data_IF_778121974143
#
_entry.id   IF_778121974143
#
_cell.length_a   1.000
_cell.length_b   1.000
_cell.length_c   1.000
_cell.angle_alpha   90.00
_cell.angle_beta   90.00
_cell.angle_gamma   90.00
#
_symmetry.space_group_name_H-M   'P 1'
#
loop_
_entity.id
_entity.type
_entity.pdbx_description
1 polymer ?
#
# COMPACT_ATOMS: atom_id res chain seq x y z
N UNK A 1 -41.87 50.78 0.46
CA UNK A 1 -41.76 49.89 -0.12
C UNK A 1 -41.82 48.83 0.65
N UNK A 2 -42.90 47.91 1.42
CA UNK A 2 -42.98 46.36 1.58
C UNK A 2 -42.60 45.29 1.17
N UNK A 3 -41.40 44.99 1.39
CA UNK A 3 -41.15 43.36 0.65
C UNK A 3 -41.67 42.02 1.85
N UNK A 4 -42.52 41.93 1.42
CA UNK A 4 -43.28 40.64 2.26
C UNK A 4 -42.53 39.63 1.05
N UNK A 5 -41.47 39.22 2.02
CA UNK A 5 -41.06 37.59 1.65
C UNK A 5 -41.24 36.45 1.63
N UNK A 6 -42.88 35.98 1.44
CA UNK A 6 -43.47 34.99 1.90
C UNK A 6 -42.55 33.60 0.89
N UNK A 7 -41.41 32.84 2.13
CA UNK A 7 -40.56 32.35 1.29
C UNK A 7 -41.24 30.79 0.62
N UNK A 8 -41.43 30.54 -0.25
CA UNK A 8 -42.19 29.83 -1.28
C UNK A 8 -41.61 28.01 -0.28
N UNK A 9 -42.54 28.02 0.38
CA UNK A 9 -42.27 26.50 0.86
C UNK A 9 -42.29 25.02 -0.15
N UNK A 10 -43.29 25.48 -0.94
CA UNK A 10 -42.97 24.05 -2.14
C UNK A 10 -41.57 24.34 -2.75
N UNK A 11 -40.88 25.29 -3.00
CA UNK A 11 -39.67 25.60 -3.74
C UNK A 11 -38.38 24.71 -2.89
N UNK A 12 -38.60 25.21 -1.53
CA UNK A 12 -37.64 24.23 -0.37
C UNK A 12 -38.22 22.53 -0.63
N UNK A 13 -39.42 22.48 -0.94
CA UNK A 13 -39.74 20.92 -0.91
C UNK A 13 -39.35 20.38 -2.42
N UNK A 14 -39.51 20.97 -3.22
CA UNK A 14 -38.89 20.81 -4.43
C UNK A 14 -37.04 20.81 -4.48
N UNK A 15 -36.48 21.49 -3.82
CA UNK A 15 -35.09 21.11 -3.65
C UNK A 15 -34.43 20.18 -2.48
N UNK A 16 -35.44 19.91 -1.81
CA UNK A 16 -35.11 18.66 -1.05
C UNK A 16 -35.65 17.09 -1.44
N UNK A 17 -36.70 17.18 -2.27
CA UNK A 17 -36.88 16.32 -3.45
C UNK A 17 -35.82 15.93 -4.72
N UNK A 18 -35.31 16.96 -5.18
CA UNK A 18 -34.32 17.18 -5.98
C UNK A 18 -32.62 16.57 -5.34
N UNK A 19 -32.79 16.93 -4.37
CA UNK A 19 -31.67 16.75 -3.24
C UNK A 19 -31.16 15.50 -2.40
N UNK A 20 -32.74 14.30 -2.84
CA UNK A 20 -32.27 13.12 -3.03
C UNK A 20 -31.07 12.83 -3.45
N UNK A 21 -30.19 11.95 -2.55
CA UNK A 21 -28.77 11.36 -2.38
C UNK A 21 -28.97 10.90 -4.29
N UNK A 22 -28.27 10.96 -4.77
CA UNK A 22 -28.40 9.86 -5.99
C UNK A 22 -27.93 8.90 -5.77
N UNK A 23 -28.72 7.99 -5.19
CA UNK A 23 -27.59 6.14 -5.15
C UNK A 23 -26.91 6.15 -5.60
N UNK A 24 -25.80 5.58 -5.41
CA UNK A 24 -24.37 5.25 -5.99
C UNK A 24 -24.80 4.63 -7.24
N UNK A 25 -25.10 4.79 -8.60
CA UNK A 25 -25.41 4.05 -9.77
C UNK A 25 -24.43 2.57 -9.57
N UNK A 26 -25.55 1.13 -9.21
CA UNK A 26 -24.84 0.04 -9.37
C UNK A 26 -24.13 -0.05 -10.49
N UNK A 27 -22.70 0.00 -10.64
CA UNK A 27 -21.89 -0.30 -11.69
C UNK A 27 -21.46 -1.49 -11.98
N UNK A 28 -21.98 -1.91 -13.52
CA UNK A 28 -21.78 -3.37 -14.04
C UNK A 28 -20.56 -3.35 -14.73
N UNK A 29 -19.58 -4.19 -15.03
CA UNK A 29 -18.67 -4.38 -15.81
C UNK A 29 -18.83 -5.92 -16.20
N UNK A 30 -19.29 -6.08 -18.12
CA UNK A 30 -19.56 -7.66 -18.18
C UNK A 30 -20.73 -8.17 -17.49
N UNK A 31 -21.61 -7.64 -17.01
CA UNK A 31 -22.91 -8.22 -16.80
C UNK A 31 -22.46 -8.55 -14.99
N UNK A 32 -20.98 -8.22 -14.27
CA UNK A 32 -20.81 -8.61 -13.51
C UNK A 32 -21.29 -7.17 -12.39
N UNK A 33 -21.70 -6.97 -11.37
CA UNK A 33 -21.54 -6.08 -10.25
C UNK A 33 -20.02 -5.43 -10.25
N UNK A 34 -19.66 -4.32 -10.34
CA UNK A 34 -18.00 -3.66 -9.80
C UNK A 34 -18.52 -2.61 -8.62
N UNK A 35 -17.36 -2.41 -7.87
CA UNK A 35 -17.65 -0.98 -6.42
C UNK A 35 -17.61 0.14 -7.64
N UNK A 36 -17.76 1.18 -7.38
CA UNK A 36 -18.47 2.54 -7.90
C UNK A 36 -16.87 2.96 -7.87
N UNK A 37 -16.63 3.15 -9.10
CA UNK A 37 -15.26 3.85 -9.28
C UNK A 37 -15.00 5.15 -8.67
N UNK A 38 -16.31 6.03 -8.13
CA UNK A 38 -16.01 7.72 -7.91
C UNK A 38 -15.75 7.81 -6.58
N UNK A 39 -15.83 6.36 -5.37
CA UNK A 39 -15.23 6.85 -4.05
C UNK A 39 -14.30 6.07 -3.81
N UNK A 40 -13.58 6.60 -3.27
CA UNK A 40 -12.32 5.65 -2.12
C UNK A 40 -12.62 4.03 -2.15
N UNK A 41 -11.88 3.42 -2.48
CA UNK A 41 -11.98 1.60 -2.13
C UNK A 41 -11.36 1.21 -0.95
N UNK A 42 -12.19 0.56 -0.05
CA UNK A 42 -11.68 -0.56 1.11
C UNK A 42 -11.67 -1.80 0.48
N UNK A 43 -11.32 -2.74 1.74
CA UNK A 43 -11.17 -4.02 0.93
C UNK A 43 -12.40 -4.80 1.15
N UNK A 44 -13.70 -4.43 1.66
CA UNK A 44 -14.53 -5.34 0.80
C UNK A 44 -15.15 -4.50 -0.59
N UNK A 45 -14.67 -3.57 -1.10
CA UNK A 45 -14.47 -2.89 -2.46
C UNK A 45 -13.63 -3.92 -3.38
N UNK A 46 -12.64 -3.66 -2.82
CA UNK A 46 -11.85 -4.70 -3.69
C UNK A 46 -12.03 -6.25 -3.75
N UNK A 47 -12.74 -6.85 -2.43
CA UNK A 47 -12.99 -8.11 -2.89
C UNK A 47 -14.12 -8.39 -3.88
N UNK A 48 -15.07 -7.38 -3.50
CA UNK A 48 -16.38 -7.58 -4.37
C UNK A 48 -15.92 -7.35 -5.94
N UNK A 49 -14.94 -6.61 -6.53
CA UNK A 49 -13.61 -6.36 -7.76
C UNK A 49 -13.34 -7.69 -7.85
N UNK A 50 -12.82 -8.28 -7.18
CA UNK A 50 -11.98 -9.80 -7.22
C UNK A 50 -13.24 -10.50 -7.98
N UNK A 51 -14.36 -10.93 -6.85
CA UNK A 51 -14.98 -12.05 -7.27
C UNK A 51 -16.11 -11.42 -8.81
N UNK A 52 -15.95 -10.24 -9.06
CA UNK A 52 -16.32 -9.67 -10.50
C UNK A 52 -15.70 -10.27 -11.73
N UNK A 53 -14.45 -10.09 -11.38
CA UNK A 53 -13.30 -10.44 -12.51
C UNK A 53 -13.11 -12.05 -12.76
N UNK A 54 -12.91 -12.41 -11.21
CA UNK A 54 -12.85 -14.26 -11.58
C UNK A 54 -13.97 -14.58 -12.36
N UNK A 55 -14.60 -14.03 -12.18
CA UNK A 55 -16.32 -14.65 -13.16
C UNK A 55 -16.03 -13.89 -14.68
N UNK A 56 -14.99 -12.81 -14.99
CA UNK A 56 -15.25 -12.61 -16.24
C UNK A 56 -13.96 -12.98 -17.02
N UNK A 57 -13.38 -13.06 -16.11
CA UNK A 57 -11.77 -13.96 -16.81
C UNK A 57 -11.84 -15.22 -16.78
N UNK A 58 -12.84 -16.46 -16.27
CA UNK A 58 -13.34 -17.63 -16.55
C UNK A 58 -13.96 -17.64 -17.88
N UNK A 59 -15.29 -16.37 -17.99
CA UNK A 59 -16.07 -16.22 -19.19
C UNK A 59 -15.87 -15.74 -20.24
N UNK A 60 -14.73 -15.06 -19.98
CA UNK A 60 -14.11 -14.09 -21.44
C UNK A 60 -13.13 -13.64 -21.19
N UNK A 61 -11.95 -14.65 -22.25
CA UNK A 61 -10.41 -14.96 -22.82
C UNK A 61 -9.80 -13.16 -22.69
N UNK A 62 -9.27 -12.77 -21.98
CA UNK A 62 -8.26 -11.45 -21.64
C UNK A 62 -9.31 -10.54 -21.59
N UNK A 63 -10.15 -10.50 -20.96
CA UNK A 63 -11.64 -9.28 -20.61
C UNK A 63 -10.88 -8.58 -19.53
N UNK A 64 -10.02 -8.77 -18.66
CA UNK A 64 -9.50 -7.69 -17.63
C UNK A 64 -9.49 -6.72 -17.77
N UNK A 65 -9.95 -5.57 -17.07
CA UNK A 65 -9.29 -4.00 -16.90
C UNK A 65 -8.13 -3.57 -17.66
N UNK A 66 -8.20 -2.47 -18.77
CA UNK A 66 -6.84 -2.25 -19.12
C UNK A 66 -6.86 -0.72 -18.63
N UNK A 67 -5.14 -0.57 -18.39
CA UNK A 67 -5.34 1.09 -18.22
C UNK A 67 -5.44 1.66 -19.13
N UNK A 68 -4.96 1.40 -20.84
CA UNK A 68 -5.25 2.00 -21.49
C UNK A 68 -6.79 1.92 -22.61
N UNK A 69 -7.55 0.99 -21.91
CA UNK A 69 -9.09 0.85 -22.38
C UNK A 69 -9.80 2.34 -22.11
N UNK A 70 -10.40 2.75 -23.02
CA UNK A 70 -11.52 3.73 -23.34
C UNK A 70 -12.35 3.71 -21.74
N UNK A 71 -12.96 2.41 -21.97
CA UNK A 71 -14.06 2.09 -20.86
C UNK A 71 -13.56 1.39 -19.76
N UNK A 72 -12.67 0.59 -19.76
CA UNK A 72 -11.39 -0.03 -18.47
C UNK A 72 -10.36 0.69 -17.58
N UNK A 73 -10.05 1.69 -18.71
CA UNK A 73 -9.10 2.63 -17.87
C UNK A 73 -9.64 2.77 -16.49
N UNK A 74 -10.70 3.89 -15.94
CA UNK A 74 -11.10 4.50 -15.33
C UNK A 74 -11.53 3.19 -14.05
N UNK A 75 -11.56 2.06 -14.51
CA UNK A 75 -11.94 1.30 -13.49
C UNK A 75 -10.27 0.71 -12.78
N UNK A 76 -9.26 0.71 -13.64
CA UNK A 76 -8.12 0.55 -13.36
C UNK A 76 -7.01 1.28 -12.18
N UNK A 77 -7.63 2.76 -12.96
CA UNK A 77 -7.15 3.74 -12.53
C UNK A 77 -7.58 4.24 -10.96
N UNK A 78 -8.83 3.69 -10.95
CA UNK A 78 -9.14 3.55 -9.22
C UNK A 78 -8.81 2.20 -8.66
N UNK A 79 -8.79 1.16 -9.29
CA UNK A 79 -8.02 0.01 -8.64
C UNK A 79 -6.41 0.39 -7.79
N UNK A 80 -5.97 1.01 -8.29
CA UNK A 80 -4.26 2.10 -7.94
C UNK A 80 -4.47 3.01 -7.57
N UNK A 81 -5.22 3.90 -7.31
CA UNK A 81 -5.52 5.19 -7.09
C UNK A 81 -4.86 5.71 -5.34
N UNK A 82 -4.52 6.41 -5.32
CA UNK A 82 -3.88 6.52 -3.92
C UNK A 82 -5.14 7.20 -3.68
N UNK A 83 -5.91 7.05 -3.26
CA UNK A 83 -7.29 7.65 -3.04
C UNK A 83 -7.79 6.82 -1.57
N UNK A 84 -7.42 5.80 -2.02
CA UNK A 84 -7.86 4.01 -1.63
C UNK A 84 -7.33 4.37 -0.31
N UNK A 85 -5.75 4.63 0.05
CA UNK A 85 -5.27 5.25 1.28
C UNK A 85 -5.81 5.52 2.49
N UNK A 86 -7.17 6.79 1.76
CA UNK A 86 -7.22 7.41 2.85
C UNK A 86 -7.95 7.19 3.88
N UNK A 87 -9.19 5.94 3.63
CA UNK A 87 -9.48 5.30 5.39
C UNK A 87 -8.08 4.83 6.26
N UNK A 88 -7.38 4.45 5.47
CA UNK A 88 -5.99 4.12 6.50
C UNK A 88 -4.81 5.24 7.39
N UNK A 89 -4.89 6.16 6.42
CA UNK A 89 -4.49 7.47 6.82
C UNK A 89 -5.28 8.51 7.76
N UNK A 90 -6.27 8.15 7.91
CA UNK A 90 -7.26 8.57 8.53
C UNK A 90 -6.59 8.77 10.51
N UNK A 91 -6.33 9.67 10.57
CA UNK A 91 -5.82 9.84 12.17
C UNK A 91 -6.79 10.14 13.00
N UNK A 92 -7.76 10.18 12.60
CA UNK A 92 -9.05 10.22 13.60
C UNK A 92 -9.68 8.87 13.74
N UNK A 93 -9.66 8.09 12.74
CA UNK A 93 -10.07 6.62 12.99
C UNK A 93 -8.83 5.77 14.14
N UNK A 94 -9.47 4.82 14.66
CA UNK A 94 -8.52 3.54 15.70
C UNK A 94 -7.44 3.34 15.20
N UNK A 95 -6.31 3.40 15.72
CA UNK A 95 -5.08 2.33 14.99
C UNK A 95 -5.38 0.80 14.80
N UNK A 96 -5.84 0.33 15.78
CA UNK A 96 -6.60 -1.53 15.13
C UNK A 96 -7.22 -1.38 13.92
N UNK A 97 -8.23 -0.67 13.46
CA UNK A 97 -9.11 -0.49 11.98
C UNK A 97 -8.60 -0.13 10.99
N UNK A 98 -7.25 0.82 11.33
CA UNK A 98 -6.55 1.37 10.12
C UNK A 98 -5.80 0.27 9.85
N UNK A 99 -5.17 -0.19 10.92
CA UNK A 99 -4.56 -1.53 10.64
C UNK A 99 -4.69 -2.93 9.84
N UNK A 100 -5.97 -3.31 10.51
CA UNK A 100 -6.83 -4.29 9.83
C UNK A 100 -7.02 -4.12 8.62
N UNK A 101 -7.39 -2.65 8.55
CA UNK A 101 -7.77 -2.36 7.03
C UNK A 101 -6.41 -1.97 5.64
N UNK A 102 -5.95 -1.90 5.96
CA UNK A 102 -4.17 -2.11 5.80
C UNK A 102 -3.80 -3.73 5.67
N UNK A 103 -3.88 -4.50 6.34
CA UNK A 103 -3.73 -5.78 6.48
C UNK A 103 -4.77 -6.37 5.49
N UNK A 104 -6.02 -6.15 5.35
CA UNK A 104 -6.75 -6.82 4.64
C UNK A 104 -6.76 -6.30 2.99
N UNK A 105 -6.70 -4.90 2.66
CA UNK A 105 -6.25 -4.91 1.31
C UNK A 105 -4.92 -5.51 1.23
N UNK A 106 -4.27 -5.32 1.41
CA UNK A 106 -2.99 -5.77 0.84
C UNK A 106 -3.18 -7.34 0.94
N UNK A 107 -3.98 -8.12 1.11
CA UNK A 107 -4.67 -9.77 1.11
C UNK A 107 -5.05 -9.85 -0.07
N UNK A 108 -6.07 -8.80 -0.47
CA UNK A 108 -6.96 -8.79 -1.80
C UNK A 108 -5.80 -7.93 -2.85
N UNK A 109 -5.09 -7.22 -2.72
CA UNK A 109 -4.45 -7.14 -3.98
C UNK A 109 -3.22 -8.14 -4.19
N UNK A 110 -3.20 -9.28 -3.12
CA UNK A 110 -2.57 -10.39 -3.84
C UNK A 110 -3.26 -11.07 -4.70
N UNK A 111 -4.74 -11.30 -4.31
CA UNK A 111 -5.65 -11.89 -5.06
C UNK A 111 -5.77 -11.46 -6.27
N UNK A 112 -5.91 -9.94 -6.31
CA UNK A 112 -6.11 -9.06 -7.24
C UNK A 112 -5.06 -9.38 -8.39
N UNK A 113 -3.62 -9.46 -8.07
CA UNK A 113 -2.94 -9.73 -9.46
C UNK A 113 -3.21 -11.27 -9.55
N UNK A 114 -3.10 -12.28 -8.80
CA UNK A 114 -3.35 -13.98 -9.10
C UNK A 114 -4.31 -13.63 -10.75
N UNK A 115 -5.11 -12.38 -10.74
CA UNK A 115 -6.32 -12.54 -11.94
C UNK A 115 -5.22 -11.92 -12.99
N UNK A 116 -4.31 -10.89 -12.91
CA UNK A 116 -3.31 -10.02 -13.82
C UNK A 116 -2.31 -10.92 -14.34
N UNK A 117 -1.37 -11.47 -13.32
CA UNK A 117 -0.39 -12.17 -13.68
C UNK A 117 -0.59 -13.79 -14.01
N UNK A 118 0.19 -14.10 -15.33
CA UNK A 118 -0.31 -15.21 -16.16
C UNK A 118 1.49 -15.78 -15.79
N UNK A 119 1.45 -16.66 -15.14
CA UNK A 119 3.31 -17.05 -14.77
C UNK A 119 3.67 -18.31 -15.77
N UNK A 120 2.55 -18.45 -16.44
CA UNK A 120 2.77 -19.62 -17.68
C UNK A 120 2.88 -19.06 -19.33
N UNK A 121 2.52 -17.83 -19.13
CA UNK A 121 2.40 -17.32 -21.18
C UNK A 121 4.07 -16.41 -20.49
N UNK A 122 4.37 -16.74 -22.67
CA UNK A 122 5.49 -16.50 -22.78
C UNK A 122 5.74 -15.19 -22.85
N UNK A 123 4.53 -14.54 -22.60
CA UNK A 123 4.38 -12.82 -22.32
C UNK A 123 3.49 -12.66 -21.88
N UNK A 124 3.38 -11.43 -20.98
CA UNK A 124 1.82 -11.06 -20.48
C UNK A 124 1.15 -10.41 -20.68
N UNK A 125 -0.29 -10.65 -20.75
CA UNK A 125 -0.85 -10.30 -21.60
C UNK A 125 -1.60 -8.70 -21.45
N UNK A 126 -1.02 -8.75 -19.62
CA UNK A 126 -1.48 -7.39 -18.46
C UNK A 126 -0.31 -7.06 -18.28
N UNK A 127 0.26 -7.12 -18.89
CA UNK A 127 1.94 -6.89 -18.36
C UNK A 127 2.08 -5.35 -17.32
N UNK A 128 1.37 -4.36 -18.37
CA UNK A 128 1.46 -3.15 -17.57
C UNK A 128 0.53 -2.83 -16.44
N UNK A 129 0.10 -3.72 -16.25
CA UNK A 129 -1.55 -3.61 -15.30
C UNK A 129 -0.67 -4.22 -14.13
N UNK A 130 -0.04 -5.85 -14.04
CA UNK A 130 0.49 -6.66 -13.18
C UNK A 130 1.47 -5.69 -12.90
N UNK A 131 2.54 -5.49 -13.33
CA UNK A 131 3.69 -3.86 -12.34
C UNK A 131 2.89 -2.96 -11.74
N UNK A 132 1.91 -2.34 -12.49
CA UNK A 132 0.87 -1.57 -11.99
C UNK A 132 0.64 -1.83 -10.65
N UNK A 133 -0.01 -2.90 -10.74
CA UNK A 133 -0.61 -3.44 -9.29
C UNK A 133 0.53 -3.74 -8.15
N UNK A 134 1.63 -4.30 -8.88
CA UNK A 134 2.82 -4.68 -7.80
C UNK A 134 3.37 -3.17 -7.46
N UNK A 135 3.63 -2.11 -8.23
CA UNK A 135 3.88 -1.30 -7.50
C UNK A 135 3.33 -0.38 -6.64
N UNK A 136 2.07 -0.66 -7.28
CA UNK A 136 0.52 -0.41 -5.62
C UNK A 136 1.00 -1.09 -4.49
N UNK A 137 0.98 -2.12 -4.53
CA UNK A 137 1.01 -3.29 -3.59
C UNK A 137 2.16 -3.54 -2.46
N UNK A 138 3.45 -2.53 -3.21
CA UNK A 138 4.49 -2.05 -2.24
C UNK A 138 4.13 -0.89 -1.43
N UNK A 139 3.43 -0.01 -2.28
CA UNK A 139 3.16 1.56 -1.35
C UNK A 139 2.03 0.93 -0.19
N UNK A 140 0.90 0.23 -0.16
CA UNK A 140 0.21 -0.49 0.63
C UNK A 140 1.38 -1.23 1.19
N UNK A 141 2.37 -1.77 1.27
CA UNK A 141 2.84 -2.48 2.98
C UNK A 141 3.70 -1.46 3.28
N UNK A 142 4.21 -0.05 2.81
CA UNK A 142 4.58 0.47 2.90
C UNK A 142 4.13 1.21 4.06
N UNK A 143 2.38 1.27 3.96
CA UNK A 143 1.70 2.11 4.53
C UNK A 143 1.55 1.15 5.82
N UNK A 144 1.26 -0.41 5.90
CA UNK A 144 1.27 -0.95 6.61
C UNK A 144 2.17 -0.82 7.79
N UNK A 145 3.72 -0.98 7.55
CA UNK A 145 4.67 -0.74 8.10
C UNK A 145 4.71 0.54 9.32
N UNK A 146 4.29 1.74 8.73
CA UNK A 146 4.02 3.02 9.21
C UNK A 146 2.80 3.29 10.57
N UNK A 147 1.72 2.11 10.14
CA UNK A 147 0.81 1.55 11.25
C UNK A 147 1.20 0.96 12.14
N UNK A 148 2.00 -0.21 11.88
CA UNK A 148 2.93 -1.12 12.56
C UNK A 148 3.65 -0.63 13.62
N UNK A 149 4.59 0.69 13.34
CA UNK A 149 5.68 1.48 13.70
C UNK A 149 4.64 2.21 14.98
N UNK A 150 3.18 3.24 14.46
CA UNK A 150 2.84 3.79 15.36
C UNK A 150 2.22 2.73 16.25
N UNK A 151 1.88 1.37 16.14
CA UNK A 151 1.30 0.53 16.84
C UNK A 151 2.35 0.04 17.98
N UNK A 152 3.48 -0.28 17.56
CA UNK A 152 4.72 -0.37 18.19
C UNK A 152 4.79 0.69 19.55
N UNK A 153 4.50 1.97 18.95
CA UNK A 153 5.03 2.93 19.82
C UNK A 153 4.01 3.41 20.83
N UNK A 154 3.08 2.60 20.98
CA UNK A 154 1.53 2.32 21.70
C UNK A 154 2.09 1.14 23.06
N UNK A 155 2.90 0.67 22.91
CA UNK A 155 2.90 -0.88 23.60
C UNK A 155 4.15 -0.30 24.78
N UNK A 156 3.85 -0.87 25.62
CA UNK A 156 4.80 -0.68 26.54
C UNK A 156 5.90 -1.88 26.78
N UNK A 157 7.07 -1.32 27.27
CA UNK A 157 8.24 -2.13 27.11
C UNK A 157 7.92 -3.82 27.27
N UNK A 158 7.26 -4.16 28.25
CA UNK A 158 6.51 -5.72 29.13
C UNK A 158 5.76 -6.11 27.63
N UNK A 159 5.02 -5.46 26.89
CA UNK A 159 4.34 -5.97 25.75
C UNK A 159 4.99 -5.92 24.65
N UNK A 160 5.93 -5.06 24.15
CA UNK A 160 7.13 -5.32 23.25
C UNK A 160 7.97 -5.98 23.44
N UNK A 161 7.96 -6.62 24.40
CA UNK A 161 9.04 -8.03 24.71
C UNK A 161 8.50 -9.39 24.80
N UNK A 162 6.99 -9.02 24.43
CA UNK A 162 5.95 -10.49 24.46
C UNK A 162 6.72 -11.13 23.29
N UNK A 163 7.06 -12.51 23.58
CA UNK A 163 7.23 -13.58 22.26
C UNK A 163 6.18 -13.23 20.77
N UNK A 164 4.72 -13.31 20.95
CA UNK A 164 3.93 -13.16 20.04
C UNK A 164 3.75 -11.77 19.26
N UNK A 165 4.17 -10.98 19.98
CA UNK A 165 4.50 -9.69 19.13
C UNK A 165 5.76 -9.85 18.50
N UNK A 166 7.12 -10.21 19.05
CA UNK A 166 8.15 -10.06 17.84
C UNK A 166 7.83 -11.16 16.98
N UNK A 167 7.62 -12.23 17.25
CA UNK A 167 7.08 -13.04 16.39
C UNK A 167 5.62 -12.50 15.26
N UNK A 168 4.79 -11.89 15.40
CA UNK A 168 3.94 -10.64 14.36
C UNK A 168 5.18 -9.82 13.48
N UNK A 169 5.62 -9.17 14.06
CA UNK A 169 6.56 -8.23 13.50
C UNK A 169 7.67 -8.76 12.76
N UNK A 170 7.95 -10.00 12.97
CA UNK A 170 8.99 -10.75 12.01
C UNK A 170 8.22 -11.38 10.82
N UNK A 171 6.82 -11.96 11.25
CA UNK A 171 6.53 -12.49 9.97
C UNK A 171 5.94 -11.29 8.72
N UNK A 172 5.97 -9.62 9.52
CA UNK A 172 5.54 -9.10 8.68
C UNK A 172 7.20 -8.52 7.85
N UNK A 173 7.90 -8.51 8.70
CA UNK A 173 9.07 -8.04 8.00
C UNK A 173 9.42 -9.30 7.01
N UNK A 174 9.13 -10.40 7.09
CA UNK A 174 9.45 -11.47 6.03
C UNK A 174 8.69 -11.06 5.04
N UNK A 175 7.00 -10.99 5.29
CA UNK A 175 6.28 -10.71 4.03
C UNK A 175 6.83 -9.42 2.86
N UNK A 176 7.45 -8.63 3.69
CA UNK A 176 7.81 -7.61 3.08
C UNK A 176 8.94 -7.39 2.61
N UNK A 177 9.86 -8.84 2.98
CA UNK A 177 10.99 -8.87 2.30
C UNK A 177 10.91 -9.70 1.06
N UNK A 178 10.33 -10.81 0.88
CA UNK A 178 9.49 -11.59 0.11
C UNK A 178 8.90 -10.45 -0.99
N UNK A 179 8.07 -9.39 -0.47
CA UNK A 179 7.22 -8.82 -1.76
C UNK A 179 8.22 -7.44 -2.65
N UNK A 180 9.56 -6.91 -1.75
CA UNK A 180 9.95 -6.13 -2.24
C UNK A 180 11.46 -6.86 -3.10
N UNK A 181 11.68 -8.49 -2.70
CA UNK A 181 12.47 -9.23 -3.58
C UNK A 181 11.93 -9.01 -5.01
N UNK A 182 10.77 -9.80 -4.75
CA UNK A 182 9.64 -10.14 -5.88
C UNK A 182 9.65 -9.05 -7.14
N UNK A 183 9.15 -7.96 -5.99
CA UNK A 183 9.67 -6.89 -7.54
C UNK A 183 10.82 -6.54 -8.06
N UNK A 184 11.95 -6.28 -7.08
CA UNK A 184 12.80 -6.39 -8.70
C UNK A 184 13.14 -7.93 -9.33
N UNK A 185 13.07 -9.08 -8.82
CA UNK A 185 12.89 -10.36 -10.06
C UNK A 185 12.33 -10.23 -11.02
N UNK A 186 11.18 -9.57 -11.16
CA UNK A 186 10.19 -8.83 -12.55
C UNK A 186 11.00 -8.00 -13.39
N UNK A 187 11.84 -7.12 -12.93
CA UNK A 187 12.63 -6.29 -13.47
C UNK A 187 13.64 -7.54 -14.60
N UNK A 188 13.85 -8.52 -14.00
CA UNK A 188 14.42 -9.48 -15.02
C UNK A 188 13.66 -10.30 -16.04
N UNK A 189 12.37 -10.32 -16.03
CA UNK A 189 11.32 -10.75 -16.73
C UNK A 189 11.45 -10.35 -18.54
N UNK A 190 12.23 -9.62 -18.85
CA UNK A 190 12.26 -9.21 -20.15
C UNK A 190 12.12 -10.07 -21.50
N UNK A 191 11.57 -10.92 -21.61
CA UNK A 191 10.74 -11.92 -22.12
C UNK A 191 9.22 -11.66 -22.14
N UNK A 192 8.67 -11.72 -20.89
CA UNK A 192 7.34 -11.76 -20.73
C UNK A 192 6.89 -10.54 -20.71
N UNK A 193 7.42 -9.18 -19.87
CA UNK A 193 7.35 -8.23 -20.06
C UNK A 193 7.49 -7.44 -20.80
N UNK A 194 7.04 -6.23 -21.56
CA UNK A 194 7.13 -5.06 -22.84
C UNK A 194 8.48 -4.13 -22.26
N UNK A 195 9.75 -3.37 -23.23
CA UNK A 195 10.75 -2.71 -22.25
C UNK A 195 9.77 -1.41 -21.81
N UNK A 196 8.71 -1.12 -22.47
CA UNK A 196 8.17 0.33 -22.00
C UNK A 196 7.68 -0.11 -20.54
N UNK A 197 7.05 -0.80 -20.33
CA UNK A 197 6.26 -1.45 -18.86
C UNK A 197 7.63 -1.54 -17.86
N UNK A 198 8.22 -2.03 -18.15
CA UNK A 198 9.91 -2.71 -16.86
C UNK A 198 10.57 -0.95 -17.14
N UNK A 199 10.73 0.09 -18.24
CA UNK A 199 10.77 1.04 -17.40
C UNK A 199 10.53 1.92 -16.42
N UNK A 200 8.91 1.74 -16.74
CA UNK A 200 8.37 2.31 -16.24
C UNK A 200 8.42 2.06 -14.37
N UNK A 201 8.37 0.94 -14.40
CA UNK A 201 7.77 0.14 -13.40
C UNK A 201 9.53 0.12 -12.65
N UNK A 202 10.41 0.53 -13.28
CA UNK A 202 11.76 1.08 -12.56
C UNK A 202 12.28 1.89 -11.90
N UNK A 203 11.22 3.11 -12.36
CA UNK A 203 10.96 4.46 -11.40
C UNK A 203 10.06 4.45 -10.93
N UNK A 204 9.09 3.87 -10.93
CA UNK A 204 8.33 3.45 -9.63
C UNK A 204 8.57 3.06 -8.86
N UNK A 205 9.55 1.72 -8.88
CA UNK A 205 10.49 1.06 -7.47
C UNK A 205 11.54 1.95 -7.05
N UNK A 206 12.10 2.97 -7.43
CA UNK A 206 12.96 3.85 -7.28
C UNK A 206 12.12 4.68 -5.92
N UNK A 207 11.25 4.76 -6.41
CA UNK A 207 9.92 6.13 -5.17
C UNK A 207 9.63 5.13 -4.08
N UNK A 208 9.21 3.80 -4.59
CA UNK A 208 8.93 3.11 -3.13
C UNK A 208 9.39 2.17 -2.18
N UNK A 209 10.88 1.94 -2.74
CA UNK A 209 11.52 1.11 -2.21
C UNK A 209 12.46 1.97 -0.71
N UNK A 210 12.74 2.89 -0.73
CA UNK A 210 13.05 3.54 0.46
C UNK A 210 12.52 3.47 1.59
N UNK A 211 11.29 3.37 1.38
CA UNK A 211 9.82 3.71 2.02
C UNK A 211 10.17 2.18 3.14
N UNK A 212 9.84 1.15 2.38
CA UNK A 212 10.50 -0.43 2.59
C UNK A 212 11.45 -0.72 3.28
N UNK A 213 12.51 0.11 2.65
CA UNK A 213 13.89 -0.79 2.84
C UNK A 213 14.46 -0.47 4.28
N UNK A 214 14.01 0.36 4.97
CA UNK A 214 14.86 0.96 6.29
C UNK A 214 13.89 0.11 7.47
N UNK A 215 13.00 -0.99 6.78
CA UNK A 215 11.97 -1.58 7.85
C UNK A 215 12.63 -3.24 8.01
N UNK A 216 13.60 -3.26 6.72
CA UNK A 216 13.57 -4.53 6.99
C UNK A 216 14.61 -5.21 7.74
N UNK A 217 15.28 -5.94 7.89
CA UNK A 217 15.96 -6.99 8.43
C UNK A 217 17.15 -6.30 7.61
N UNK A 218 18.79 -6.41 8.41
CA UNK A 218 19.88 -6.25 7.43
C UNK A 218 20.77 -7.16 6.51
N UNK A 219 20.53 -8.74 7.18
CA UNK A 219 20.99 -9.49 5.71
C UNK A 219 19.66 -9.53 4.45
N UNK A 220 18.64 -9.13 4.66
CA UNK A 220 17.40 -8.65 3.38
C UNK A 220 18.29 -7.08 2.98
N UNK A 221 18.57 -6.71 3.55
CA UNK A 221 18.95 -5.18 3.01
C UNK A 221 20.01 -5.60 2.28
N UNK A 222 20.98 -6.41 2.62
CA UNK A 222 22.27 -6.42 1.87
C UNK A 222 22.24 -6.87 1.14
N UNK A 223 21.00 -7.90 0.63
CA UNK A 223 21.10 -8.47 -0.61
C UNK A 223 19.83 -7.96 -1.44
N UNK A 224 19.20 -7.01 -1.08
CA UNK A 224 18.46 -6.19 -2.05
C UNK A 224 19.40 -5.42 -2.81
N UNK A 225 20.17 -4.55 -1.92
CA UNK A 225 21.34 -3.49 -2.49
C UNK A 225 22.52 -4.41 -3.61
N UNK A 226 22.49 -5.54 -3.23
CA UNK A 226 23.72 -6.47 -4.60
C UNK A 226 22.62 -6.48 -5.59
N UNK A 227 21.40 -7.16 -5.11
CA UNK A 227 20.59 -7.55 -6.75
C UNK A 227 20.21 -5.81 -7.50
N UNK A 228 19.99 -4.67 -6.91
CA UNK A 228 19.61 -3.82 -6.46
C UNK A 228 21.49 -3.20 -8.19
N UNK A 229 22.38 -3.49 -7.49
CA UNK A 229 23.61 -3.24 -8.38
C UNK A 229 23.62 -4.14 -9.56
N UNK A 230 23.18 -5.55 -9.40
CA UNK A 230 23.58 -6.18 -10.67
C UNK A 230 22.69 -5.52 -11.73
N UNK A 231 21.41 -5.44 -11.05
CA UNK A 231 19.98 -4.54 -12.54
C UNK A 231 21.13 -3.09 -13.01
N UNK A 232 21.86 -2.36 -12.05
CA UNK A 232 22.32 -1.30 -12.52
C UNK A 232 23.14 -1.79 -13.76
N UNK A 233 23.99 -2.88 -13.07
CA UNK A 233 25.42 -3.21 -14.18
C UNK A 233 24.58 -3.88 -15.13
N UNK A 234 23.72 -4.71 -15.11
CA UNK A 234 23.65 -6.07 -16.20
C UNK A 234 22.31 -6.02 -17.04
N UNK A 235 21.63 -5.05 -16.43
CA UNK A 235 20.01 -5.07 -17.29
C UNK A 235 20.18 -4.70 -18.48
N UNK A 236 19.17 -5.34 -19.42
CA UNK A 236 19.69 -5.33 -20.89
C UNK A 236 19.30 -3.55 -21.07
N UNK A 237 18.26 -2.90 -20.85
CA UNK A 237 17.60 -2.00 -21.07
C UNK A 237 18.61 -0.86 -20.23
N UNK A 238 19.17 0.20 -20.69
CA UNK A 238 19.80 1.06 -20.22
C UNK A 238 19.28 2.13 -19.01
N UNK A 239 17.82 2.26 -19.48
CA UNK A 239 16.90 3.45 -18.54
C UNK A 239 16.86 2.20 -17.09
N UNK A 240 16.41 1.50 -16.87
CA UNK A 240 16.55 0.43 -16.08
C UNK A 240 17.52 0.59 -15.05
N UNK A 241 18.77 0.04 -15.78
CA UNK A 241 20.06 0.82 -15.58
C UNK A 241 19.87 1.82 -14.58
N UNK A 242 19.70 2.99 -15.45
CA UNK A 242 19.93 4.05 -14.50
C UNK A 242 18.99 4.44 -13.36
N UNK A 243 17.60 3.98 -13.50
CA UNK A 243 17.27 4.04 -12.22
C UNK A 243 17.63 3.34 -11.32
N UNK A 244 18.04 2.13 -11.63
CA UNK A 244 18.57 1.56 -10.50
C UNK A 244 19.80 1.83 -9.78
N UNK A 245 20.72 2.29 -11.04
CA UNK A 245 22.15 3.59 -10.45
C UNK A 245 21.59 4.54 -9.49
N UNK A 246 20.38 5.26 -9.70
CA UNK A 246 19.89 6.31 -8.76
C UNK A 246 19.65 5.56 -7.44
N UNK A 247 19.04 4.79 -7.25
CA UNK A 247 18.34 4.52 -6.27
C UNK A 247 19.32 3.55 -5.33
N UNK A 248 20.67 3.26 -5.45
CA UNK A 248 21.59 2.65 -5.09
C UNK A 248 22.69 3.37 -4.11
N UNK A 249 22.49 4.72 -4.33
CA UNK A 249 23.07 5.99 -3.47
C UNK A 249 21.84 6.15 -2.22
N UNK A 250 20.50 6.39 -2.69
CA UNK A 250 19.35 6.04 -1.78
C UNK A 250 19.51 5.14 -0.91
N UNK A 251 19.61 3.80 -0.83
CA UNK A 251 19.88 2.75 -0.10
C UNK A 251 20.79 2.34 0.53
N UNK A 252 22.09 2.86 0.23
CA UNK A 252 23.42 3.13 0.70
C UNK A 252 23.14 4.24 1.86
N UNK A 253 22.49 5.34 2.10
CA UNK A 253 22.43 6.30 2.88
C UNK A 253 21.66 5.96 3.65
N UNK A 254 20.54 5.31 3.44
CA UNK A 254 19.55 4.78 4.64
C UNK A 254 20.08 3.94 5.10
N UNK A 255 21.14 2.50 4.82
CA UNK A 255 21.96 1.73 5.63
C UNK A 255 22.82 1.92 6.19
N UNK A 256 23.75 3.14 6.02
CA UNK A 256 24.35 4.07 6.78
C UNK A 256 23.37 4.58 7.66
N UNK A 257 22.43 5.10 7.72
CA UNK A 257 21.98 5.99 8.83
C UNK A 257 21.35 5.19 9.83
N UNK A 258 20.83 3.77 9.31
CA UNK A 258 20.05 2.25 10.20
C UNK A 258 21.36 1.69 11.07
N UNK A 259 22.36 1.66 10.17
CA UNK A 259 24.07 1.56 11.35
C UNK A 259 24.01 1.80 12.23
N UNK A 260 24.15 3.26 11.81
CA UNK A 260 24.88 4.19 12.95
C UNK A 260 23.61 4.91 14.25
N UNK A 261 22.16 4.43 13.89
CA UNK A 261 21.54 4.27 14.88
C UNK A 261 21.50 3.35 15.93
N UNK A 262 22.23 2.36 15.42
CA UNK A 262 21.95 0.97 15.93
C UNK A 262 23.09 0.96 16.57
N UNK A 263 24.37 1.27 16.51
CA UNK A 263 25.71 1.68 17.22
C UNK A 263 25.43 2.58 18.33
N UNK A 264 24.31 3.00 17.82
CA UNK A 264 24.44 4.12 19.72
C UNK A 264 23.91 3.55 20.89
N UNK A 265 24.65 3.85 21.95
CA UNK A 265 24.49 3.27 23.16
C UNK A 265 23.13 3.67 23.42
N UNK A 266 22.55 1.98 24.31
CA UNK A 266 20.60 2.67 25.06
C UNK A 266 21.71 3.54 26.08
N UNK A 267 20.75 4.49 26.00
CA UNK A 267 20.69 5.44 27.39
C UNK A 267 20.30 4.63 28.28
N UNK A 268 21.44 4.34 29.49
CA UNK A 268 20.93 3.76 30.69
C UNK A 268 20.02 4.54 31.60
N UNK A 269 18.67 4.07 31.56
CA UNK A 269 17.47 4.58 32.06
C UNK A 269 17.61 5.01 33.27
N UNK A 270 17.86 6.26 33.21
CA UNK A 270 17.90 7.27 34.76
C UNK A 270 16.91 5.92 36.08
N UNK A 271 17.16 5.56 37.13
CA UNK A 271 16.83 4.94 38.09
C UNK A 271 15.57 6.00 38.44
N UNK A 272 14.60 5.54 38.32
CA UNK A 272 13.00 6.28 38.43
C UNK A 272 13.45 6.07 40.11
N UNK A 273 13.32 7.97 40.27
CA UNK A 273 13.25 8.16 41.58
C UNK A 273 12.39 7.27 42.66
N UNK A 274 12.40 6.80 43.82
CA UNK A 274 11.66 6.28 44.31
C UNK A 274 10.13 6.92 45.09
N UNK A 275 9.57 6.44 44.49
CA UNK A 275 7.96 7.68 44.99
C UNK A 275 8.11 7.43 46.71
N UNK A 276 8.11 8.42 47.22
CA UNK A 276 8.14 8.86 48.65
C UNK A 276 6.58 8.68 48.91
N UNK A 277 6.15 7.70 49.64
CA UNK A 277 4.83 7.25 50.00
C UNK A 277 4.80 7.93 51.25
N UNK A 278 5.92 8.52 52.09
CA UNK A 278 5.66 9.05 53.59
C UNK A 278 4.73 9.80 53.74
N UNK A 279 3.80 9.59 54.61
CA UNK A 279 2.22 10.58 54.90
C UNK A 279 2.96 11.58 54.86
N UNK A 280 2.59 12.59 54.57
CA UNK A 280 2.78 13.86 55.17
C UNK A 280 2.63 14.28 56.64
N UNK A 281 3.89 15.16 56.95
CA UNK A 281 3.56 15.61 58.32
C UNK A 281 2.55 16.03 59.01
N UNK A 282 2.34 15.71 60.39
CA UNK A 282 0.72 16.34 60.76
C UNK A 282 1.58 17.88 61.40
N UNK A 283 0.74 18.88 60.42
CA UNK A 283 0.59 20.08 60.40
C UNK A 283 0.76 20.62 62.21
N UNK A 284 1.78 20.74 62.91
CA UNK A 284 1.34 21.79 63.81
C UNK A 284 0.81 23.34 63.75
#
# INVERSE_FOLDING_TARGET
>A
MKLSRRLPWPLAILLLVLALPASAAELFYLGQKIPDIQRPWNSHDYQQLIEALDKVDRTQVNALPRRSGEFTGPIYTRMVSEENFKPQLNIYAPLELRQNEAREVLFRLKELMRLYFDFKAAQQPYGAEALGLMSYSMRQQAILFTLTVEFWMTLSESEQSKPVRLQGLQETKEAAAMLTSSALDYLGLTRQFNREDLVLYAAELGKQMPELFIHLRSDVRAQLMARVGELAEKHPYVEVRSSMADLLPVLAAIQQDVEQQLAKPVPAGKPKPALDLSAPAPLQ
#
